data_IF_036150209207
#
_entry.id   IF_036150209207
#
_cell.length_a   1.000
_cell.length_b   1.000
_cell.length_c   1.000
_cell.angle_alpha   90.00
_cell.angle_beta   90.00
_cell.angle_gamma   90.00
#
_symmetry.space_group_name_H-M   'P 1'
#
loop_
_entity.id
_entity.type
_entity.pdbx_description
1 polymer ?
#
# COMPACT_ATOMS: atom_id res chain seq x y z
N UNK A 1 7.38 7.17 17.67
CA UNK A 1 6.93 7.15 16.23
C UNK A 1 5.36 7.60 16.70
N UNK A 2 4.99 8.85 16.94
CA UNK A 2 3.23 9.38 17.19
C UNK A 2 2.92 9.24 16.00
N UNK A 3 1.67 8.48 15.51
CA UNK A 3 0.69 7.59 14.45
C UNK A 3 0.07 9.61 15.35
N UNK A 4 -0.46 10.82 14.44
CA UNK A 4 -1.60 11.37 14.27
C UNK A 4 -2.50 10.58 13.83
N UNK A 5 -3.85 10.31 15.21
CA UNK A 5 -4.97 10.02 14.27
C UNK A 5 -5.74 11.23 13.34
N UNK A 6 -5.88 10.66 12.08
CA UNK A 6 -6.66 11.53 10.96
C UNK A 6 -7.96 11.36 11.49
N UNK A 7 -8.59 12.69 11.17
CA UNK A 7 -10.57 12.62 11.27
C UNK A 7 -10.56 11.71 10.16
N UNK A 8 -11.54 10.64 10.13
CA UNK A 8 -12.36 9.82 8.75
C UNK A 8 -12.50 10.57 7.93
N UNK A 9 -11.57 11.12 6.75
CA UNK A 9 -11.38 11.93 5.99
C UNK A 9 -12.07 11.38 4.42
N UNK A 10 -12.89 12.03 3.37
CA UNK A 10 -13.38 11.58 1.98
C UNK A 10 -12.28 10.87 1.18
N UNK A 11 -12.23 9.15 0.87
CA UNK A 11 -11.03 8.78 0.31
C UNK A 11 -10.39 9.96 -0.67
N UNK A 12 -11.60 10.50 -1.50
CA UNK A 12 -11.22 11.30 -2.91
C UNK A 12 -10.31 12.89 -2.29
N UNK A 13 -9.95 13.01 -1.23
CA UNK A 13 -9.45 14.09 -0.92
C UNK A 13 -8.13 13.94 -0.57
N UNK A 14 -7.55 12.59 -0.12
CA UNK A 14 -6.15 11.98 -0.18
C UNK A 14 -5.53 11.58 -0.87
N UNK A 15 -6.09 11.03 -2.36
CA UNK A 15 -5.29 10.38 -3.31
C UNK A 15 -5.11 11.51 -4.16
N UNK A 16 -5.11 12.69 -4.50
CA UNK A 16 -4.56 14.18 -4.64
C UNK A 16 -2.56 13.56 -3.94
N UNK A 17 -2.73 14.13 -2.88
CA UNK A 17 -2.07 14.65 -2.12
C UNK A 17 -0.95 12.99 -2.06
N UNK A 18 -1.19 12.32 -1.83
CA UNK A 18 -0.36 11.72 -1.68
C UNK A 18 0.13 11.22 -2.95
N UNK A 19 -0.12 11.37 -4.10
CA UNK A 19 0.39 11.18 -5.42
C UNK A 19 1.50 12.30 -5.76
N UNK A 20 1.20 13.82 -5.62
CA UNK A 20 1.74 14.81 -5.45
C UNK A 20 2.98 14.41 -4.67
N UNK A 21 2.68 14.00 -3.44
CA UNK A 21 4.06 13.83 -2.70
C UNK A 21 5.28 12.69 -3.09
N UNK A 22 4.41 11.53 -3.60
CA UNK A 22 5.46 10.66 -4.26
C UNK A 22 5.93 11.26 -5.52
N UNK A 23 5.50 11.72 -6.24
CA UNK A 23 5.62 12.45 -7.81
C UNK A 23 7.03 13.25 -7.22
N UNK A 24 6.77 14.12 -5.85
CA UNK A 24 8.08 15.25 -5.41
C UNK A 24 9.27 14.46 -5.12
N UNK A 25 8.83 13.38 -4.67
CA UNK A 25 10.22 12.36 -3.97
C UNK A 25 10.12 12.64 -2.36
N UNK A 26 9.47 13.75 -2.05
CA UNK A 26 9.20 13.72 -0.61
C UNK A 26 8.79 12.61 -0.08
N UNK A 27 9.64 10.86 0.44
CA UNK A 27 9.46 10.12 1.10
C UNK A 27 8.13 10.40 2.29
N UNK A 28 7.39 9.98 2.31
CA UNK A 28 6.19 9.60 3.67
C UNK A 28 5.33 8.37 4.07
N UNK A 29 5.21 8.41 5.19
CA UNK A 29 4.30 7.35 5.96
C UNK A 29 2.65 7.19 5.80
N UNK A 30 1.79 6.62 4.65
CA UNK A 30 0.74 6.69 5.10
C UNK A 30 -0.40 5.63 5.48
N UNK A 31 -0.92 5.66 6.34
CA UNK A 31 -1.97 4.15 7.31
C UNK A 31 -3.30 4.56 6.52
N UNK A 32 -3.77 3.89 5.54
CA UNK A 32 -5.04 3.10 5.14
C UNK A 32 -6.06 2.20 6.26
N UNK A 33 -7.11 2.69 7.40
CA UNK A 33 -7.70 1.99 7.60
C UNK A 33 -8.85 2.12 7.59
N UNK A 34 -9.55 1.11 6.89
CA UNK A 34 -10.93 1.02 6.85
C UNK A 34 -11.58 -0.31 7.44
N UNK A 35 -13.40 -0.08 7.10
CA UNK A 35 -13.82 -0.82 8.07
C UNK A 35 -13.58 -2.15 6.97
N UNK A 36 -13.69 -3.13 7.72
CA UNK A 36 -13.47 -4.80 7.27
C UNK A 36 -14.06 -4.87 6.12
N UNK A 37 -13.42 -5.30 5.10
CA UNK A 37 -14.14 -5.35 3.72
C UNK A 37 -13.01 -5.26 2.60
N UNK A 38 -12.91 -5.89 1.27
CA UNK A 38 -12.02 -5.99 0.06
C UNK A 38 -12.03 -4.26 -0.44
N UNK A 39 -12.53 -3.10 0.10
CA UNK A 39 -12.38 -2.55 -0.71
C UNK A 39 -11.20 -1.51 -0.59
N UNK A 40 -9.96 -1.89 0.65
CA UNK A 40 -8.95 -1.31 0.90
C UNK A 40 -7.92 -1.86 -0.26
N UNK A 41 -8.40 -3.14 -0.48
CA UNK A 41 -7.41 -4.07 -1.13
C UNK A 41 -7.33 -2.87 -2.81
N UNK A 42 -8.95 -2.83 -3.10
CA UNK A 42 -9.36 -2.60 -4.56
C UNK A 42 -8.23 -1.28 -4.45
N UNK A 43 -8.38 -0.35 -3.37
CA UNK A 43 -8.44 1.43 -3.84
C UNK A 43 -6.32 1.38 -3.78
N UNK A 44 -5.67 0.32 -3.05
CA UNK A 44 -4.84 0.48 -3.35
C UNK A 44 -3.81 -0.04 -4.68
N UNK A 45 -4.69 -1.10 -5.33
CA UNK A 45 -4.46 -1.66 -6.86
C UNK A 45 -4.58 -0.35 -7.51
N UNK A 46 -6.19 0.48 -7.27
CA UNK A 46 -6.28 1.69 -8.18
C UNK A 46 -5.24 2.84 -8.01
N UNK A 47 -4.74 2.94 -6.72
CA UNK A 47 -3.30 4.35 -6.24
C UNK A 47 -2.38 3.18 -7.11
N UNK A 48 -2.06 2.21 -6.92
CA UNK A 48 -0.62 1.61 -7.48
C UNK A 48 -0.71 1.98 -9.14
N UNK A 49 -2.05 1.52 -9.80
CA UNK A 49 -2.02 1.89 -11.18
C UNK A 49 -2.08 3.00 -11.51
N UNK A 50 -2.32 4.43 -11.12
CA UNK A 50 -2.16 5.62 -11.19
C UNK A 50 -0.40 6.21 -10.94
N UNK A 51 0.09 5.68 -9.82
CA UNK A 51 1.83 5.76 -9.77
C UNK A 51 2.35 5.43 -10.94
N UNK A 52 2.15 3.81 -11.20
CA UNK A 52 2.65 3.60 -12.36
C UNK A 52 2.35 4.00 -13.51
N UNK A 53 1.39 4.74 -13.96
CA UNK A 53 1.21 5.46 -15.13
C UNK A 53 1.57 6.96 -15.47
N UNK A 54 2.19 7.16 -13.89
CA UNK A 54 3.23 8.37 -13.71
C UNK A 54 4.67 8.21 -13.80
N UNK A 55 4.69 7.18 -13.98
CA UNK A 55 6.27 6.37 -14.45
C UNK A 55 7.02 6.36 -13.09
N UNK A 56 6.26 6.22 -11.94
CA UNK A 56 7.22 5.95 -10.78
C UNK A 56 6.96 4.80 -10.15
N UNK A 57 7.92 3.99 -9.76
CA UNK A 57 8.18 2.71 -9.85
C UNK A 57 7.66 2.41 -8.16
N UNK A 58 6.34 1.51 -7.90
CA UNK A 58 5.65 1.09 -6.85
C UNK A 58 5.53 -0.71 -6.57
N UNK A 59 5.75 -0.64 -5.52
CA UNK A 59 5.29 -2.62 -5.47
C UNK A 59 4.48 -3.11 -4.39
N UNK A 60 3.46 -3.22 -4.32
CA UNK A 60 2.26 -3.29 -3.71
C UNK A 60 2.51 -4.60 -3.08
N UNK A 61 2.57 -4.76 -1.62
CA UNK A 61 3.02 -6.01 -1.02
C UNK A 61 1.80 -6.27 0.22
N UNK A 62 1.58 -7.68 0.35
CA UNK A 62 0.70 -8.07 1.25
C UNK A 62 1.23 -9.02 2.64
N UNK A 63 1.04 -9.50 3.37
CA UNK A 63 1.55 -10.41 4.23
C UNK A 63 1.07 -11.48 4.44
N UNK A 64 -0.05 -11.63 3.70
CA UNK A 64 -0.96 -13.10 3.41
C UNK A 64 -0.46 -13.50 2.18
N UNK A 65 -0.28 -15.01 1.70
CA UNK A 65 -0.21 -15.25 0.52
C UNK A 65 -2.02 -15.02 -0.33
N UNK A 66 -2.99 -15.29 0.43
CA UNK A 66 -4.37 -14.94 -0.02
C UNK A 66 -4.42 -13.34 -0.44
N UNK A 67 -4.27 -12.56 0.75
CA UNK A 67 -4.19 -10.90 0.63
C UNK A 67 -3.24 -10.54 -1.13
N UNK A 68 -2.33 -11.37 -0.83
CA UNK A 68 -1.22 -11.12 -1.93
C UNK A 68 -1.96 -10.91 -3.53
N UNK A 69 -3.03 -12.40 -3.35
CA UNK A 69 -3.37 -12.60 -4.54
C UNK A 69 -4.59 -11.62 -5.45
N UNK A 70 -4.97 -10.72 -4.15
CA UNK A 70 -5.90 -9.45 -4.35
C UNK A 70 -5.30 -8.18 -4.44
N UNK A 71 -4.11 -8.37 -4.74
CA UNK A 71 -2.89 -6.65 -4.96
C UNK A 71 -2.57 -7.26 -6.95
N UNK A 72 -2.56 -6.33 -7.30
CA UNK A 72 -2.04 -6.37 -8.56
C UNK A 72 -0.17 -6.33 -8.69
N UNK A 73 0.63 -6.78 -8.33
CA UNK A 73 1.38 -7.14 -7.96
C UNK A 73 1.97 -8.81 -7.18
N UNK A 74 0.84 -9.79 -7.05
CA UNK A 74 0.70 -11.05 -6.20
C UNK A 74 2.05 -11.43 -5.46
N UNK A 75 2.59 -10.30 -4.70
CA UNK A 75 3.71 -10.31 -3.93
C UNK A 75 3.85 -10.32 -2.31
N UNK A 76 3.67 -11.73 -1.68
CA UNK A 76 4.42 -11.13 0.06
C UNK A 76 5.39 -10.48 0.26
N UNK A 77 5.34 -10.21 1.86
CA UNK A 77 6.66 -9.22 2.46
C UNK A 77 7.35 -10.36 2.80
N UNK A 78 7.04 -11.56 2.67
CA UNK A 78 7.98 -13.00 3.13
C UNK A 78 9.39 -12.95 1.63
N UNK A 79 8.48 -12.76 0.20
CA UNK A 79 9.12 -12.67 -1.07
C UNK A 79 10.01 -11.76 -1.80
N UNK A 80 9.48 -10.10 -1.01
CA UNK A 80 10.02 -9.21 -1.52
C UNK A 80 11.21 -8.77 -0.26
N UNK A 81 10.94 -8.84 0.71
CA UNK A 81 11.75 -8.43 1.82
C UNK A 81 12.75 -9.77 2.20
N UNK A 82 12.68 -10.57 1.57
CA UNK A 82 13.34 -12.06 2.16
C UNK A 82 13.37 -12.37 3.18
N UNK A 83 12.04 -12.13 4.02
CA UNK A 83 12.01 -12.22 5.59
C UNK A 83 12.12 -14.04 5.31
N UNK A 84 13.27 -14.37 6.21
CA UNK A 84 13.38 -15.83 6.48
C UNK A 84 12.32 -15.70 7.83
N UNK A 85 11.44 -16.27 7.69
CA UNK A 85 11.00 -17.88 8.79
C UNK A 85 12.20 -18.52 9.10
N UNK A 86 12.31 -18.49 10.14
CA UNK A 86 13.27 -19.74 11.10
C UNK A 86 12.29 -20.47 11.22
N UNK A 87 12.08 -21.02 10.35
CA UNK A 87 11.21 -22.76 10.48
C UNK A 87 12.71 -23.43 10.90
N UNK A 88 12.25 -24.22 12.21
CA UNK A 88 13.66 -25.44 12.80
C UNK A 88 14.19 -25.90 11.61
N UNK A 89 15.21 -26.57 11.84
CA UNK A 89 15.86 -27.41 10.82
C UNK A 89 15.11 -28.88 10.96
#
# INVERSE_FOLDING_TARGET
MVAKAQPRPNVNQWVPNWVEKIESGEGDLFFLAAPGGAEKTSFLNILLAKILRGKVFAIAVAFSGTAATLLDGRRTAHSVFKLTTESCP
#
